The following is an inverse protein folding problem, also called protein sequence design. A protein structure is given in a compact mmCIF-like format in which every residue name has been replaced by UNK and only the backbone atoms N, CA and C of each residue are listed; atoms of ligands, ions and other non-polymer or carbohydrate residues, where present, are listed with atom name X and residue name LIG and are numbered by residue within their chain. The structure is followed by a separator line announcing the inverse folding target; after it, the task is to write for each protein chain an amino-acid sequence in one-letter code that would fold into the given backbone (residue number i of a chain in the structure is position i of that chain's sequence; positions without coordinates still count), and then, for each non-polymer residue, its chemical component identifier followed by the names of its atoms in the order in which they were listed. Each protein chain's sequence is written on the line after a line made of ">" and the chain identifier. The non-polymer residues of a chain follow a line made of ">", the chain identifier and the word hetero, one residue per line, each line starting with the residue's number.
data_IF_075676726340
#
_entry.id   IF_075676726340
#
_cell.length_a   1.000
_cell.length_b   1.000
_cell.length_c   1.000
_cell.angle_alpha   90.00
_cell.angle_beta   90.00
_cell.angle_gamma   90.00
#
_symmetry.space_group_name_H-M   'P 1'
#
loop_
_entity.id
_entity.type
_entity.pdbx_description
1 polymer ?
#
# COMPACT_ATOMS: atom_id res chain seq x y z
N UNK A 1 -1.76 8.17 22.11
CA UNK A 1 -1.96 7.71 23.50
C UNK A 1 -2.96 8.70 24.19
N UNK A 2 -4.21 8.50 25.31
CA UNK A 2 -4.71 9.30 25.47
C UNK A 2 -5.08 8.42 27.37
N UNK A 3 -5.04 9.70 27.90
CA UNK A 3 -5.34 9.52 29.74
C UNK A 3 -6.53 9.26 29.59
N UNK A 4 -7.25 8.76 30.17
CA UNK A 4 -8.55 8.81 30.59
C UNK A 4 -8.56 7.74 32.23
N UNK A 5 -8.99 8.52 33.52
CA UNK A 5 -8.64 7.74 34.61
C UNK A 5 -7.81 7.01 35.24
N UNK A 6 -6.94 7.02 34.60
CA UNK A 6 -5.82 6.75 35.27
C UNK A 6 -4.94 5.10 34.87
N UNK A 7 -5.76 5.02 33.69
CA UNK A 7 -5.40 3.72 33.05
C UNK A 7 -4.66 4.02 31.42
N UNK A 8 -3.93 3.22 31.64
CA UNK A 8 -3.32 3.84 29.87
C UNK A 8 -3.64 2.81 28.89
N UNK A 9 -4.35 3.43 28.57
CA UNK A 9 -5.26 2.57 27.18
C UNK A 9 -4.25 2.77 25.95
N UNK A 10 -3.40 1.54 25.83
CA UNK A 10 -2.56 0.92 24.29
C UNK A 10 -3.74 1.40 23.00
N UNK A 11 -4.02 2.23 22.48
CA UNK A 11 -4.85 2.27 21.40
C UNK A 11 -4.28 1.01 20.53
N UNK A 12 -4.86 -0.44 20.89
CA UNK A 12 -4.53 -1.03 19.94
C UNK A 12 -4.69 -0.94 18.25
N UNK A 13 -3.81 -0.50 17.70
CA UNK A 13 -3.34 -0.14 16.54
C UNK A 13 -3.96 -1.37 15.29
N UNK A 14 -3.55 -2.43 15.62
CA UNK A 14 -4.18 -3.87 14.87
C UNK A 14 -5.08 -4.80 16.03
N UNK A 15 -6.23 -4.04 15.39
CA UNK A 15 -7.14 -5.04 16.16
C UNK A 15 -7.62 -6.31 14.92
N UNK A 16 -7.94 -7.84 15.25
CA UNK A 16 -7.28 -8.79 14.80
C UNK A 16 -8.20 -9.21 13.95
N UNK A 17 -9.04 -8.42 13.17
CA UNK A 17 -10.15 -8.77 11.88
C UNK A 17 -10.55 -7.29 11.23
N UNK A 18 -9.47 -6.48 10.85
CA UNK A 18 -9.98 -5.25 10.03
C UNK A 18 -9.31 -6.07 8.41
N UNK A 19 -10.81 -6.43 7.91
CA UNK A 19 -10.80 -6.95 6.19
C UNK A 19 -10.91 -5.66 5.62
N UNK A 20 -10.34 -5.44 4.29
CA UNK A 20 -9.81 -4.36 3.87
C UNK A 20 -10.30 -4.69 2.04
N UNK A 21 -11.63 -4.39 1.45
CA UNK A 21 -11.88 -4.43 0.68
C UNK A 21 -11.79 -3.27 -0.73
N UNK A 22 -10.49 -2.96 -1.73
CA UNK A 22 -10.86 -1.89 -2.34
C UNK A 22 -10.28 -2.78 -3.91
N UNK A 23 -10.80 -1.76 -4.57
CA UNK A 23 -10.64 -1.22 -5.87
C UNK A 23 -9.62 -0.53 -6.49
N UNK A 24 -8.38 -0.94 -7.17
CA UNK A 24 -7.21 0.41 -7.55
C UNK A 24 -7.03 -0.22 -9.14
N UNK A 25 -7.73 0.95 -9.52
CA UNK A 25 -7.05 1.20 -10.94
C UNK A 25 -5.75 1.47 -10.68
N UNK A 26 -4.56 1.01 -11.81
CA UNK A 26 -3.21 1.03 -12.08
C UNK A 26 -2.33 0.76 -13.09
N UNK A 27 -2.06 2.09 -13.64
CA UNK A 27 -0.93 1.85 -14.36
C UNK A 27 0.57 1.67 -14.52
N UNK A 28 1.13 0.87 -15.11
CA UNK A 28 2.63 0.50 -14.77
C UNK A 28 3.43 0.96 -16.16
N UNK A 29 4.11 1.67 -16.05
CA UNK A 29 5.10 2.33 -17.13
C UNK A 29 6.29 1.32 -16.78
N UNK A 30 6.77 0.73 -17.70
CA UNK A 30 7.73 -0.06 -17.85
C UNK A 30 9.11 0.61 -18.77
N UNK A 31 9.92 0.92 -18.15
CA UNK A 31 11.21 1.77 -18.92
C UNK A 31 12.64 0.91 -18.03
N UNK A 32 12.88 -0.37 -19.15
CA UNK A 32 14.17 -1.13 -18.67
C UNK A 32 14.07 -1.99 -17.70
N UNK A 33 14.57 -1.76 -16.50
CA UNK A 33 14.37 -2.20 -14.87
C UNK A 33 14.09 -1.35 -13.88
N UNK A 34 13.65 -0.48 -13.93
CA UNK A 34 12.66 0.68 -13.44
C UNK A 34 10.96 0.43 -13.88
N UNK A 35 10.29 0.23 -13.21
CA UNK A 35 8.57 0.49 -13.26
C UNK A 35 8.22 1.77 -12.24
N UNK A 36 7.15 1.95 -13.10
CA UNK A 36 6.22 3.29 -12.02
C UNK A 36 5.29 2.76 -12.39
N UNK A 37 4.57 2.62 -11.07
CA UNK A 37 3.18 2.15 -11.08
C UNK A 37 2.73 3.35 -10.31
N UNK A 38 1.43 3.91 -10.40
CA UNK A 38 0.45 4.66 -10.14
C UNK A 38 -0.98 4.22 -10.43
N UNK A 39 -1.71 5.35 -9.48
CA UNK A 39 -3.03 3.68 -9.28
C UNK A 39 -3.76 4.61 -8.45
N UNK A 40 -4.54 4.80 -8.59
CA UNK A 40 -5.88 5.48 -8.05
C UNK A 40 -7.43 4.47 -7.39
N UNK A 41 -7.14 4.77 -5.79
CA UNK A 41 -7.66 3.23 -5.15
C UNK A 41 -8.96 3.79 -4.59
N UNK A 42 -10.04 3.16 -4.47
CA UNK A 42 -11.39 3.23 -3.30
C UNK A 42 -11.72 1.99 -2.68
N UNK A 43 -12.06 2.61 -1.65
CA UNK A 43 -12.19 1.49 -0.37
C UNK A 43 -13.61 1.29 -0.63
N UNK A 44 -13.78 0.02 -0.92
CA UNK A 44 -15.68 -0.60 -0.71
C UNK A 44 -15.89 -0.77 0.50
N UNK A 45 -15.29 -1.50 1.21
CA UNK A 45 -15.50 -1.86 2.58
C UNK A 45 -14.42 -1.96 3.58
N UNK A 46 -14.58 -0.43 4.63
CA UNK A 46 -13.66 -0.51 5.78
C UNK A 46 -14.33 -0.68 6.92
N UNK A 47 -14.18 -1.37 8.02
CA UNK A 47 -14.64 -1.44 9.41
C UNK A 47 -14.76 -0.56 10.18
N UNK A 48 -13.21 0.48 9.87
CA UNK A 48 -13.53 1.81 10.63
C UNK A 48 -13.06 2.46 9.90
N UNK A 49 -14.70 3.29 9.95
CA UNK A 49 -14.81 4.75 9.59
C UNK A 49 -14.15 5.91 10.13
N UNK A 50 -13.29 5.58 11.35
CA UNK A 50 -13.66 6.35 12.47
C UNK A 50 -12.53 7.92 12.47
N UNK A 51 -11.27 7.83 11.24
CA UNK A 51 -10.70 8.69 11.02
C UNK A 51 -10.12 9.21 9.31
N UNK A 52 -10.45 8.61 8.79
CA UNK A 52 -10.46 8.88 7.46
C UNK A 52 -11.87 9.39 6.56
N UNK A 53 -12.01 10.60 5.93
CA UNK A 53 -13.01 10.98 5.83
C UNK A 53 -13.35 10.51 4.16
N UNK A 54 -12.17 10.22 3.44
CA UNK A 54 -12.20 10.24 1.63
C UNK A 54 -11.85 8.60 1.74
N UNK A 55 -12.53 7.93 1.73
CA UNK A 55 -12.68 6.43 0.73
C UNK A 55 -11.36 6.72 -0.64
N UNK A 56 -10.94 7.69 -0.87
CA UNK A 56 -10.06 7.94 -2.32
C UNK A 56 -9.01 7.68 -1.83
N UNK A 57 -8.09 6.62 -2.10
CA UNK A 57 -6.30 7.19 -2.19
C UNK A 57 -5.85 7.26 -3.49
N UNK A 58 -4.48 7.52 -3.56
CA UNK A 58 -3.58 7.43 -4.70
C UNK A 58 -2.17 6.90 -4.49
N UNK A 59 -1.81 6.08 -4.78
CA UNK A 59 -0.53 5.60 -4.88
C UNK A 59 0.33 5.53 -6.12
N UNK A 60 1.41 6.04 -5.85
CA UNK A 60 2.84 5.95 -6.43
C UNK A 60 3.53 5.43 -6.05
N UNK A 61 4.29 4.83 -6.72
CA UNK A 61 5.42 3.46 -6.56
C UNK A 61 6.41 3.31 -7.65
N UNK A 62 7.48 3.58 -7.29
CA UNK A 62 8.68 3.33 -8.15
C UNK A 62 9.74 1.59 -7.83
N UNK A 63 9.42 0.96 -8.55
CA UNK A 63 9.67 -0.58 -8.97
C UNK A 63 11.39 -0.55 -9.42
N UNK A 64 12.61 -0.96 -8.86
CA UNK A 64 13.54 -1.45 -9.56
C UNK A 64 13.60 -2.77 -9.48
N UNK A 65 13.56 -3.34 -10.63
CA UNK A 65 14.59 -4.92 -10.67
C UNK A 65 16.04 -5.10 -10.55
N UNK A 66 15.98 -5.88 -9.17
CA UNK A 66 17.25 -5.96 -9.24
C UNK A 66 18.13 -7.37 -9.64
N UNK A 67 17.08 -8.14 -10.28
CA UNK A 67 17.70 -9.53 -10.61
C UNK A 67 16.07 -9.94 -11.76
N UNK A 68 16.44 -10.91 -12.42
CA UNK A 68 14.93 -11.36 -13.34
C UNK A 68 14.03 -12.01 -11.76
N UNK A 69 14.49 -12.48 -11.22
CA UNK A 69 13.61 -12.65 -10.13
C UNK A 69 13.43 -11.89 -9.27
N UNK A 70 14.12 -10.89 -8.51
CA UNK A 70 13.95 -10.36 -7.41
C UNK A 70 13.70 -8.83 -8.15
N UNK A 71 12.93 -8.08 -7.41
CA UNK A 71 12.30 -6.73 -7.29
C UNK A 71 11.95 -5.85 -5.92
N UNK A 72 12.94 -4.79 -5.80
CA UNK A 72 12.51 -4.04 -4.51
C UNK A 72 11.65 -2.80 -5.15
N UNK A 73 11.00 -2.79 -4.69
CA UNK A 73 9.72 -1.34 -5.08
C UNK A 73 9.78 -0.09 -4.00
N UNK A 74 10.03 0.85 -3.73
CA UNK A 74 8.98 2.26 -2.59
C UNK A 74 7.96 2.56 -3.63
N UNK A 75 7.15 2.88 -2.38
CA UNK A 75 5.74 3.50 -3.00
C UNK A 75 5.40 4.79 -1.64
N UNK A 76 4.55 5.15 -1.92
CA UNK A 76 4.11 6.45 -1.36
C UNK A 76 2.08 6.02 -1.53
N UNK A 77 1.36 6.03 -0.41
CA UNK A 77 0.02 6.23 -0.65
C UNK A 77 -0.35 7.44 0.19
N UNK A 78 -0.91 7.87 -0.90
CA UNK A 78 -1.83 9.46 -0.49
C UNK A 78 -3.36 9.55 -0.43
N UNK A 79 -3.85 10.22 0.23
CA UNK A 79 -5.00 10.76 0.57
C UNK A 79 -5.42 12.05 -0.18
N UNK A 80 -6.27 12.21 -0.57
CA UNK A 80 -6.90 13.90 -1.14
C UNK A 80 -5.42 14.46 -1.58
N UNK A 81 -4.81 14.06 -2.39
CA UNK A 81 -3.31 14.72 -3.32
C UNK A 81 -2.29 15.42 -2.18
N UNK A 82 -2.43 15.23 -0.74
CA UNK A 82 -2.05 16.23 -0.07
C UNK A 82 -1.59 15.53 1.41
N UNK A 83 -2.07 14.73 1.71
CA UNK A 83 -1.83 13.61 3.09
C UNK A 83 -0.88 12.72 2.77
N UNK A 84 0.41 12.30 2.66
CA UNK A 84 0.81 11.26 2.89
C UNK A 84 0.68 10.31 4.16
N UNK A 85 0.01 9.31 4.11
CA UNK A 85 -0.20 8.37 4.97
C UNK A 85 0.21 7.58 5.23
N UNK A 86 1.18 7.02 4.53
CA UNK A 86 2.56 5.88 4.79
C UNK A 86 3.57 5.43 3.52
N UNK A 87 4.38 5.63 3.37
CA UNK A 87 5.60 4.80 2.71
C UNK A 87 5.28 3.73 2.62
N UNK A 88 5.69 2.73 1.51
CA UNK A 88 5.38 1.56 1.21
C UNK A 88 6.88 0.96 1.12
N UNK A 89 7.85 0.34 1.54
CA UNK A 89 8.80 -0.41 1.00
C UNK A 89 8.40 -2.32 0.99
N UNK A 90 8.37 -2.28 -0.22
CA UNK A 90 8.29 -3.89 -0.83
C UNK A 90 9.76 -4.71 -1.41
N UNK A 91 9.90 -5.95 -1.06
CA UNK A 91 10.73 -6.80 -1.34
C UNK A 91 9.98 -7.89 -2.10
N UNK A 92 10.55 -7.90 -3.70
CA UNK A 92 9.37 -9.43 -3.59
C UNK A 92 10.25 -10.17 -4.74
N UNK A 93 10.26 -11.50 -4.63
CA UNK A 93 10.33 -12.68 -5.30
C UNK A 93 9.63 -13.37 -6.41
N UNK A 94 10.01 -12.92 -7.75
CA UNK A 94 8.94 -14.19 -8.71
C UNK A 94 9.37 -15.19 -8.98
N UNK A 95 8.60 -16.16 -8.58
CA UNK A 95 9.11 -17.44 -9.34
C UNK A 95 8.39 -17.99 -10.70
N UNK A 96 9.32 -18.10 -11.44
CA UNK A 96 9.49 -17.88 -12.81
C UNK A 96 9.58 -19.40 -13.35
N UNK A 97 9.11 -20.06 -13.14
CA UNK A 97 9.44 -21.72 -13.99
C UNK A 97 9.92 -21.21 -15.52
N UNK A 98 10.99 -21.52 -15.96
CA UNK A 98 11.55 -21.19 -17.14
C UNK A 98 10.74 -22.76 -17.65
N UNK A 99 9.52 -22.46 -18.37
CA UNK A 99 9.27 -23.46 -19.39
C UNK A 99 10.26 -23.41 -20.31
N UNK A 100 10.93 -24.68 -20.18
CA UNK A 100 12.34 -25.22 -21.35
C UNK A 100 11.31 -25.07 -22.88
N UNK A 101 11.47 -24.29 -23.75
CA UNK A 101 11.08 -25.07 -24.91
C UNK A 101 12.47 -25.61 -25.76
#
# INVERSE_FOLDING_TARGET
>A
MYLENGFVYDKKRFSKNQVLASIIPSYRLIMGKLYVNIGAGYYLFKKTWKYDKTPFFQRIGLQYQVTDRLFASFGINAYDFHVANYLEWKLGYTFSKKARK
#
